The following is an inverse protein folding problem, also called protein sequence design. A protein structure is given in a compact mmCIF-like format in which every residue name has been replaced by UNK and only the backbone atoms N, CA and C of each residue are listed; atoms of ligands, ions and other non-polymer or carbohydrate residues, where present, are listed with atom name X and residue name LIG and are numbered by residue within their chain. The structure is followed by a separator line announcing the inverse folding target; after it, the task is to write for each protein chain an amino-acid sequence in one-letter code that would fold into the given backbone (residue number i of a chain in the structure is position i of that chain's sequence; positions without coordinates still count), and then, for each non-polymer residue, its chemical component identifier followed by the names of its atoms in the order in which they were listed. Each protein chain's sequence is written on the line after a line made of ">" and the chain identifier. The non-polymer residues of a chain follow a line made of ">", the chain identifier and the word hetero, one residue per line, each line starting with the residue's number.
data_IF_287541665266
#
_entry.id   IF_287541665266
#
_cell.length_a   1.000
_cell.length_b   1.000
_cell.length_c   1.000
_cell.angle_alpha   90.00
_cell.angle_beta   90.00
_cell.angle_gamma   90.00
#
_symmetry.space_group_name_H-M   'P 1'
#
loop_
_entity.id
_entity.type
_entity.pdbx_description
1 polymer ?
#
# COMPACT_ATOMS: atom_id res chain seq x y z
N UNK A 1 5.84 39.71 7.51
CA UNK A 1 4.84 39.00 8.05
C UNK A 1 4.74 37.76 6.49
N UNK A 2 5.23 36.69 6.07
CA UNK A 2 5.04 36.17 4.96
C UNK A 2 5.15 34.45 5.68
N UNK A 3 3.93 34.10 5.70
CA UNK A 3 3.29 32.94 5.67
C UNK A 3 3.33 31.98 5.13
N UNK A 4 4.46 31.10 5.93
CA UNK A 4 4.77 30.09 4.79
C UNK A 4 3.62 28.84 4.68
N UNK A 5 3.17 29.07 3.53
CA UNK A 5 2.17 27.56 2.81
C UNK A 5 3.15 26.36 3.00
N UNK A 6 2.06 25.59 4.24
CA UNK A 6 2.40 24.10 4.64
C UNK A 6 1.71 24.11 3.32
N UNK A 7 2.38 23.22 2.02
CA UNK A 7 2.33 22.72 0.87
C UNK A 7 2.44 20.62 2.18
N UNK A 8 0.65 20.61 2.93
CA UNK A 8 0.46 19.62 2.92
C UNK A 8 0.50 19.01 2.02
N UNK A 9 1.57 17.48 1.33
CA UNK A 9 1.64 17.11 0.83
C UNK A 9 0.80 15.65 1.86
N UNK A 10 -0.20 15.91 1.85
CA UNK A 10 -0.82 14.55 2.57
C UNK A 10 -1.55 14.00 1.46
N UNK A 11 -0.83 13.03 0.97
CA UNK A 11 -1.24 11.96 0.17
C UNK A 11 -2.46 11.64 0.32
N UNK A 12 -3.28 12.09 -0.24
CA UNK A 12 -5.34 11.66 0.63
C UNK A 12 -5.46 10.50 0.85
N UNK A 13 -5.07 10.47 2.24
CA UNK A 13 -5.50 9.21 2.65
C UNK A 13 -6.91 8.65 2.75
N UNK A 14 -7.54 10.38 2.45
CA UNK A 14 -9.13 9.58 2.39
C UNK A 14 -9.69 8.53 1.06
N UNK A 15 -8.76 8.01 -0.22
CA UNK A 15 -9.05 7.35 -0.83
C UNK A 15 -8.11 5.67 -1.24
N UNK A 16 -7.61 5.54 0.01
CA UNK A 16 -6.47 4.56 -0.56
C UNK A 16 -6.65 3.12 0.18
N UNK A 17 -7.55 2.47 -0.73
CA UNK A 17 -7.61 0.73 0.05
C UNK A 17 -7.11 0.35 -1.03
N UNK A 18 -7.11 -1.42 -0.05
CA UNK A 18 -7.02 -2.51 -1.17
C UNK A 18 -8.60 -3.31 -0.89
N UNK A 19 -8.36 -4.18 -2.12
CA UNK A 19 -9.63 -4.64 -2.09
C UNK A 19 -10.05 -5.80 -1.20
N UNK A 20 -11.21 -6.33 -0.83
CA UNK A 20 -11.66 -7.04 -0.28
C UNK A 20 -11.16 -8.68 -0.78
N UNK A 21 -11.02 -9.80 -0.28
CA UNK A 21 -10.37 -10.78 -0.54
C UNK A 21 -8.46 -10.73 -0.55
N UNK A 22 -8.20 -9.35 -0.50
CA UNK A 22 -6.54 -9.59 0.06
C UNK A 22 -6.42 -10.72 1.09
N UNK A 23 -4.98 -11.10 0.89
CA UNK A 23 -4.53 -11.33 1.91
C UNK A 23 -3.35 -10.66 2.68
N UNK A 24 -3.18 -10.44 4.73
CA UNK A 24 -2.66 -9.73 5.13
C UNK A 24 -1.73 -10.76 5.94
N UNK A 25 -0.18 -10.77 6.03
CA UNK A 25 0.61 -11.54 6.49
C UNK A 25 0.10 -11.54 8.40
N UNK A 26 0.05 -11.86 9.05
CA UNK A 26 0.00 -11.69 10.31
C UNK A 26 1.11 -12.77 11.18
N UNK A 27 1.51 -12.75 12.38
CA UNK A 27 2.21 -13.23 13.16
C UNK A 27 1.70 -14.97 13.21
N UNK A 28 0.27 -14.62 13.02
CA UNK A 28 0.35 -16.39 13.11
C UNK A 28 -0.22 -16.92 11.93
N UNK A 29 0.00 -16.26 10.35
CA UNK A 29 -0.12 -16.47 9.63
C UNK A 29 -1.05 -15.45 8.22
N UNK A 30 -2.17 -15.96 7.06
CA UNK A 30 -2.06 -15.06 6.32
C UNK A 30 -3.96 -14.85 6.83
N UNK A 31 -4.45 -13.90 6.94
CA UNK A 31 -5.51 -13.57 7.48
C UNK A 31 -6.27 -12.93 5.99
N UNK A 32 -7.58 -13.01 5.53
CA UNK A 32 -8.16 -12.16 4.96
C UNK A 32 -8.42 -10.58 5.52
N UNK A 33 -8.38 -9.55 4.68
CA UNK A 33 -8.26 -8.25 5.20
C UNK A 33 -9.62 -7.59 5.99
N UNK A 34 -10.61 -8.22 5.16
CA UNK A 34 -12.11 -7.86 5.58
C UNK A 34 -12.49 -9.12 7.07
N UNK A 35 -11.54 -9.73 7.65
CA UNK A 35 -11.45 -10.69 8.88
C UNK A 35 -10.63 -9.76 10.28
N UNK A 36 -9.93 -8.81 9.60
CA UNK A 36 -9.50 -7.99 10.76
C UNK A 36 -10.20 -6.73 11.45
N UNK A 37 -9.62 -7.04 12.57
CA UNK A 37 -10.14 -5.94 13.47
C UNK A 37 -9.22 -5.20 14.08
N UNK A 38 -10.07 -3.84 14.85
CA UNK A 38 -8.46 -3.30 15.73
C UNK A 38 -8.20 -3.82 16.86
N UNK A 39 -6.91 -3.71 16.47
CA UNK A 39 -6.35 -4.94 18.04
C UNK A 39 -5.39 -5.65 17.35
N UNK A 40 -5.80 -6.29 16.35
CA UNK A 40 -4.73 -7.51 15.69
C UNK A 40 -3.64 -6.74 15.29
N UNK A 41 -2.53 -7.81 15.34
CA UNK A 41 -1.64 -8.12 15.16
C UNK A 41 -0.85 -7.73 13.73
N UNK A 42 -0.32 -7.60 12.67
CA UNK A 42 0.06 -7.74 11.45
C UNK A 42 1.51 -7.39 11.22
N UNK A 43 1.99 -8.28 10.02
CA UNK A 43 3.25 -7.73 9.53
C UNK A 43 3.49 -6.69 8.81
N UNK A 44 4.35 -5.72 9.02
CA UNK A 44 4.79 -4.11 8.68
C UNK A 44 6.22 -4.78 8.21
N UNK A 45 6.50 -3.81 6.76
CA UNK A 45 7.82 -4.09 6.30
C UNK A 45 8.37 -2.77 6.78
N UNK A 46 9.81 -2.29 7.23
CA UNK A 46 10.32 -1.32 6.74
C UNK A 46 10.78 -1.14 5.04
N UNK A 47 10.10 -0.28 4.33
CA UNK A 47 10.56 -0.28 3.12
C UNK A 47 11.60 0.35 2.08
N UNK A 48 13.00 0.25 3.65
CA UNK A 48 14.29 0.92 3.25
C UNK A 48 15.01 -0.36 3.46
N UNK A 49 14.64 -0.63 4.86
CA UNK A 49 15.79 -2.29 5.25
C UNK A 49 14.78 -3.88 4.78
N UNK A 50 13.71 -3.66 3.98
CA UNK A 50 13.18 -5.30 4.22
C UNK A 50 12.78 -5.72 5.52
N UNK A 51 13.19 -4.95 6.66
CA UNK A 51 12.95 -5.40 7.73
C UNK A 51 11.26 -5.74 8.46
N UNK A 52 11.02 -7.07 8.91
CA UNK A 52 9.47 -7.27 8.94
C UNK A 52 9.77 -6.94 10.59
N UNK A 53 7.99 -5.99 11.27
CA UNK A 53 8.22 -5.69 12.34
C UNK A 53 6.73 -6.60 12.68
N UNK A 54 5.80 -6.42 14.17
CA UNK A 54 4.74 -6.45 14.40
C UNK A 54 3.89 -5.22 14.63
N UNK A 55 3.00 -5.40 13.79
CA UNK A 55 2.47 -3.70 13.93
C UNK A 55 0.97 -3.41 14.47
N UNK A 56 0.19 -3.31 15.17
CA UNK A 56 -1.12 -3.31 15.68
C UNK A 56 -1.99 -2.18 14.59
N UNK A 57 -3.32 -3.10 14.27
CA UNK A 57 -4.35 -2.13 14.14
C UNK A 57 -5.06 -0.83 14.58
N UNK A 58 -4.91 0.40 14.45
CA UNK A 58 -5.51 1.05 14.94
C UNK A 58 -7.15 1.76 14.60
N UNK A 59 -6.90 1.40 13.45
CA UNK A 59 -8.52 1.63 12.79
C UNK A 59 -8.48 0.80 11.47
N UNK A 60 -9.80 0.67 11.43
CA UNK A 60 -10.59 -0.21 10.05
C UNK A 60 -11.25 0.62 9.47
N UNK A 61 -11.39 0.53 8.03
CA UNK A 61 -12.49 1.49 7.38
C UNK A 61 -12.87 0.60 6.02
N UNK A 62 -14.12 0.92 5.48
CA UNK A 62 -14.53 0.11 4.38
C UNK A 62 -15.01 1.36 3.57
N UNK A 63 -14.87 1.21 2.19
CA UNK A 63 -16.09 1.91 1.57
C UNK A 63 -15.66 1.29 -0.23
N UNK A 64 -16.90 1.52 -0.84
CA UNK A 64 -16.81 1.32 -2.55
C UNK A 64 -16.22 2.21 -3.23
N UNK A 65 -15.10 1.29 -4.28
CA UNK A 65 -14.25 2.40 -4.73
C UNK A 65 -13.75 1.83 -5.79
N UNK A 66 -13.40 2.09 -7.10
CA UNK A 66 -12.78 1.77 -8.07
C UNK A 66 -11.23 1.06 -8.02
N UNK A 67 -11.26 -0.20 -8.42
CA UNK A 67 -9.64 -0.91 -8.08
C UNK A 67 -9.47 -0.94 -9.36
N UNK A 68 -7.67 -0.74 -9.41
CA UNK A 68 -7.29 -1.83 -10.53
C UNK A 68 -6.44 -2.69 -9.96
N UNK A 69 -5.75 -3.78 -11.19
CA UNK A 69 -5.27 -5.16 -10.49
C UNK A 69 -3.84 -4.20 -10.88
N UNK A 70 -2.54 -4.73 -9.96
CA UNK A 70 -1.04 -4.37 -9.95
C UNK A 70 -0.58 -6.28 -9.66
N UNK A 71 0.12 -6.92 -10.71
CA UNK A 71 0.38 -8.32 -10.29
C UNK A 71 -1.31 -8.72 -9.98
N UNK A 72 -0.96 -9.77 -8.20
CA UNK A 72 -1.96 -9.99 -7.57
C UNK A 72 -2.73 -9.13 -6.61
N UNK A 73 -2.14 -8.10 -6.15
CA UNK A 73 -2.48 -6.79 -5.60
C UNK A 73 -4.20 -5.75 -6.31
N UNK A 74 -5.37 -6.34 -5.59
CA UNK A 74 -5.94 -5.16 -6.01
C UNK A 74 -6.32 -4.31 -5.07
N UNK A 75 -6.31 -2.69 -5.88
CA UNK A 75 -6.21 -1.56 -4.95
C UNK A 75 -6.20 -0.67 -5.65
N UNK A 76 -6.92 0.36 -5.52
CA UNK A 76 -7.46 2.04 -5.65
C UNK A 76 -5.97 2.65 -6.68
N UNK A 77 -6.44 3.18 -7.28
CA UNK A 77 -5.05 3.98 -8.05
C UNK A 77 -4.49 5.64 -6.99
N UNK A 78 -5.17 5.71 -5.97
CA UNK A 78 -4.79 6.55 -4.93
C UNK A 78 -3.84 5.46 -3.72
N UNK A 79 -3.39 4.50 -3.97
CA UNK A 79 -3.09 3.78 -2.65
C UNK A 79 -1.37 3.98 -2.81
N UNK A 80 -0.93 4.49 -1.84
CA UNK A 80 0.49 4.88 -1.54
C UNK A 80 1.06 3.09 -1.95
N UNK A 81 2.16 3.18 -3.06
CA UNK A 81 3.19 2.42 -2.77
C UNK A 81 4.88 2.55 -3.36
N UNK A 82 5.35 2.24 -2.48
CA UNK A 82 6.95 2.55 -2.15
C UNK A 82 7.36 2.45 -3.44
N UNK A 83 7.96 3.16 -4.26
CA UNK A 83 9.24 3.11 -5.22
C UNK A 83 10.41 2.89 -5.10
N UNK A 84 11.08 1.82 -5.33
CA UNK A 84 11.87 1.11 -5.30
C UNK A 84 13.26 1.89 -5.63
N UNK A 85 13.12 2.45 -7.02
CA UNK A 85 14.50 2.91 -7.74
C UNK A 85 14.10 4.25 -7.23
N UNK A 86 13.43 5.07 -6.87
CA UNK A 86 13.17 6.30 -6.62
C UNK A 86 13.15 6.63 -5.25
N UNK A 87 13.16 5.87 -4.15
CA UNK A 87 13.32 5.54 -2.99
C UNK A 87 11.96 6.44 -2.20
N UNK A 88 10.97 6.60 -2.91
CA UNK A 88 9.54 7.76 -2.41
C UNK A 88 8.19 6.63 -2.21
N UNK A 89 7.30 7.31 -1.86
CA UNK A 89 5.91 6.92 -1.97
C UNK A 89 5.44 7.51 -2.78
N UNK A 90 4.71 6.53 -4.13
CA UNK A 90 3.89 7.06 -5.04
C UNK A 90 2.61 6.36 -5.37
N UNK A 91 1.28 7.16 -5.78
CA UNK A 91 0.62 6.50 -6.11
C UNK A 91 0.02 5.01 -6.73
N UNK A 92 -0.75 4.21 -6.77
CA UNK A 92 -0.14 3.19 -7.46
C UNK A 92 -0.77 3.58 -9.13
N UNK A 93 -1.39 4.20 -8.98
CA UNK A 93 -1.70 5.27 -10.50
C UNK A 93 -0.57 5.12 -11.44
N UNK A 94 0.61 5.69 -10.74
CA UNK A 94 1.83 5.85 -11.36
C UNK A 94 2.60 4.18 -12.46
N UNK A 95 2.11 3.33 -11.06
CA UNK A 95 2.27 1.64 -11.63
C UNK A 95 1.50 1.51 -13.23
N UNK A 96 0.07 1.63 -12.90
CA UNK A 96 -0.53 1.15 -13.91
C UNK A 96 -1.14 2.00 -14.83
N UNK A 97 -0.16 3.31 -14.76
CA UNK A 97 -0.06 3.85 -16.47
C UNK A 97 1.38 3.63 -16.78
N UNK A 98 2.07 3.03 -16.31
CA UNK A 98 3.41 2.53 -16.82
C UNK A 98 4.46 3.85 -16.51
N UNK A 99 4.37 4.59 -15.61
CA UNK A 99 5.23 5.52 -15.25
C UNK A 99 6.33 5.30 -14.27
N UNK A 100 5.52 4.37 -13.58
CA UNK A 100 6.68 3.51 -12.64
C UNK A 100 6.59 1.59 -12.93
N UNK A 101 8.20 1.51 -12.99
CA UNK A 101 7.76 0.02 -13.06
C UNK A 101 8.46 -0.74 -11.58
N UNK A 102 8.96 -0.61 -11.08
CA UNK A 102 9.46 -1.44 -9.37
C UNK A 102 8.29 -1.15 -8.13
N UNK A 103 8.35 -1.57 -7.59
CA UNK A 103 7.56 -1.23 -5.82
C UNK A 103 7.78 -2.09 -5.14
N UNK A 104 8.16 -2.17 -3.96
CA UNK A 104 8.54 -2.60 -2.87
C UNK A 104 7.14 -4.19 -2.51
N UNK A 105 7.50 -5.12 -2.28
CA UNK A 105 6.87 -6.37 -1.48
C UNK A 105 7.68 -6.90 -0.91
N UNK A 106 6.90 -7.57 0.09
CA UNK A 106 7.54 -8.57 1.55
C UNK A 106 9.15 -9.56 1.08
N UNK A 107 8.47 -10.15 -0.49
CA UNK A 107 9.46 -10.75 -0.97
C UNK A 107 10.87 -10.46 -1.57
N UNK A 108 10.61 -8.77 -1.32
CA UNK A 108 11.67 -8.10 -1.72
C UNK A 108 11.07 -7.26 -3.58
N UNK A 109 11.50 -6.45 -3.61
CA UNK A 109 11.15 -5.47 -4.97
C UNK A 109 10.44 -6.33 -6.11
N UNK A 110 9.02 -5.72 -6.61
CA UNK A 110 9.14 -6.22 -7.66
C UNK A 110 8.79 -5.30 -8.62
N UNK A 111 9.08 -5.75 -9.98
CA UNK A 111 8.60 -5.24 -11.00
C UNK A 111 6.49 -5.59 -11.34
N UNK A 112 5.90 -4.31 -12.11
CA UNK A 112 4.73 -4.49 -12.45
C UNK A 112 5.41 -5.39 -13.88
N UNK A 113 4.05 -6.84 -13.64
CA UNK A 113 3.93 -7.58 -14.49
C UNK A 113 2.67 -6.97 -15.68
N UNK A 114 3.10 -6.33 -16.93
CA UNK A 114 1.54 -6.39 -17.39
C UNK A 114 1.59 -7.63 -18.58
N UNK A 115 0.31 -8.05 -18.15
CA UNK A 115 -0.26 -9.50 -18.51
C UNK A 115 -0.28 -9.18 -19.97
N UNK A 116 0.40 -9.42 -21.24
CA UNK A 116 -0.05 -9.54 -22.68
C UNK A 116 -1.42 -10.18 -22.76
#
# INVERSE_FOLDING_TARGET
>A
MKRWLVVMSAMAQLACCIARGSKVKTPRGERRIEDLAVGDDIVVVDPSTLEEHVGKISAVGSAKRECSLINSLRLTSAHPLFDTDKNEWAPAGDWILGSRAHFATIEGPAKVVNSE
#
